data_IF_228577789268
#
_entry.id   IF_228577789268
#
_cell.length_a   1.000
_cell.length_b   1.000
_cell.length_c   1.000
_cell.angle_alpha   90.00
_cell.angle_beta   90.00
_cell.angle_gamma   90.00
#
_symmetry.space_group_name_H-M   'P 1'
#
loop_
_entity.id
_entity.type
_entity.pdbx_description
1 polymer ?
#
# COMPACT_ATOMS: atom_id res chain seq x y z
N UNK A 1 -11.26 -6.70 5.33
CA UNK A 1 -11.64 -6.10 4.25
C UNK A 1 -13.27 -6.93 4.02
N UNK A 2 -13.08 -8.48 4.20
CA UNK A 2 -14.49 -9.44 4.34
C UNK A 2 -15.50 -8.85 4.75
N UNK A 3 -15.73 -8.17 6.37
CA UNK A 3 -16.71 -7.85 6.55
C UNK A 3 -16.96 -6.29 6.28
N UNK A 4 -15.88 -5.60 5.83
CA UNK A 4 -16.32 -4.22 5.15
C UNK A 4 -16.91 -4.25 4.01
N UNK A 5 -17.02 -5.48 3.33
CA UNK A 5 -17.74 -5.24 1.64
C UNK A 5 -19.02 -5.64 2.05
N UNK A 6 -19.76 -5.98 3.51
CA UNK A 6 -21.17 -6.48 3.79
C UNK A 6 -21.54 -5.20 3.67
N UNK A 7 -21.26 -4.06 3.60
CA UNK A 7 -21.56 -2.58 3.51
C UNK A 7 -21.44 -2.56 2.00
N UNK A 8 -22.95 -1.99 1.02
CA UNK A 8 -22.78 -2.25 0.17
C UNK A 8 -21.86 -0.68 -0.38
N UNK A 9 -22.17 0.53 0.67
CA UNK A 9 -21.51 1.26 0.09
C UNK A 9 -20.27 2.10 0.20
N UNK A 10 -19.29 0.91 0.77
CA UNK A 10 -17.97 1.26 0.83
C UNK A 10 -17.49 0.31 -0.72
N UNK A 11 -17.27 1.31 -1.33
CA UNK A 11 -16.37 1.72 -2.72
C UNK A 11 -15.25 1.57 -2.74
N UNK A 12 -14.30 1.71 -1.49
CA UNK A 12 -12.62 2.04 -1.64
C UNK A 12 -11.95 1.61 -0.62
N UNK A 13 -11.02 0.62 0.27
CA UNK A 13 -10.58 -0.21 1.30
C UNK A 13 -9.25 0.07 1.27
N UNK A 14 -8.80 0.89 2.77
CA UNK A 14 -7.73 1.56 2.45
C UNK A 14 -7.62 0.40 3.77
N UNK A 15 -5.88 -0.04 3.99
CA UNK A 15 -5.53 -0.68 5.35
C UNK A 15 -4.59 0.56 5.68
N UNK A 16 -4.58 0.54 7.10
CA UNK A 16 -4.37 1.65 7.70
C UNK A 16 -3.60 1.35 9.29
N UNK A 17 -2.43 1.65 10.21
CA UNK A 17 -2.32 1.35 11.08
C UNK A 17 -2.33 3.22 11.86
N UNK A 18 -2.61 2.34 13.83
CA UNK A 18 -2.25 3.51 14.52
C UNK A 18 -0.96 4.56 14.16
N UNK A 19 0.09 3.79 13.47
CA UNK A 19 1.50 4.77 13.12
C UNK A 19 1.31 5.79 11.37
N UNK A 20 -0.16 5.46 11.51
CA UNK A 20 -0.09 6.08 9.49
C UNK A 20 -0.54 7.61 10.30
N UNK A 21 -0.90 8.54 9.28
CA UNK A 21 -1.43 9.28 9.03
C UNK A 21 -1.67 9.80 8.10
N UNK A 22 -2.84 10.45 7.44
CA UNK A 22 -3.34 11.21 6.36
C UNK A 22 -2.25 12.40 5.94
N UNK A 23 -1.67 12.97 4.74
CA UNK A 23 -1.11 13.97 4.15
C UNK A 23 -1.43 15.07 3.79
N UNK A 24 -3.25 14.58 3.12
CA UNK A 24 -4.04 15.80 2.51
C UNK A 24 -5.16 15.76 3.68
N UNK A 25 -6.03 16.43 3.31
CA UNK A 25 -7.30 16.66 4.22
C UNK A 25 -8.17 15.61 3.14
N UNK A 26 -9.40 15.56 3.93
CA UNK A 26 -9.87 14.08 3.50
C UNK A 26 -11.06 14.74 2.29
N UNK A 27 -11.68 15.78 1.80
CA UNK A 27 -11.85 15.97 0.57
C UNK A 27 -11.06 15.92 -0.21
N UNK A 28 -9.79 16.00 -0.48
CA UNK A 28 -8.91 15.66 -1.13
C UNK A 28 -8.33 13.94 -1.88
N UNK A 29 -8.28 13.75 -0.74
CA UNK A 29 -7.92 11.83 -0.33
C UNK A 29 -9.27 11.40 -1.36
N UNK A 30 -10.33 11.69 -0.26
CA UNK A 30 -11.56 11.00 -1.21
C UNK A 30 -12.06 11.54 -2.69
N UNK A 31 -11.60 12.25 -3.40
CA UNK A 31 -12.27 13.19 -4.57
C UNK A 31 -10.69 11.68 -5.19
N UNK A 32 -9.57 12.11 -5.08
CA UNK A 32 -8.32 11.04 -5.31
C UNK A 32 -8.82 9.60 -5.85
N UNK A 33 -9.43 9.07 -4.12
CA UNK A 33 -9.45 7.68 -4.36
C UNK A 33 -10.50 7.40 -4.96
N UNK A 34 -11.63 8.12 -4.95
CA UNK A 34 -13.65 7.54 -5.24
C UNK A 34 -12.99 8.03 -7.18
N UNK A 35 -12.30 9.17 -7.90
CA UNK A 35 -12.13 9.47 -8.85
C UNK A 35 -11.20 8.43 -9.45
N UNK A 36 -10.25 7.25 -8.95
CA UNK A 36 -9.28 6.17 -9.39
C UNK A 36 -10.21 4.94 -10.60
N UNK A 37 -9.32 5.22 -11.64
CA UNK A 37 -10.20 3.81 -12.29
C UNK A 37 -9.15 2.65 -11.98
N UNK A 38 -8.20 2.98 -10.92
CA UNK A 38 -7.32 1.79 -10.44
C UNK A 38 -7.66 1.96 -8.96
N UNK A 39 -6.97 -0.05 -8.68
CA UNK A 39 -6.28 0.60 -7.25
C UNK A 39 -5.13 0.27 -7.14
N UNK A 40 -4.64 0.93 -6.05
CA UNK A 40 -3.31 1.02 -5.30
C UNK A 40 -2.75 -0.27 -5.07
N UNK A 41 -2.16 -1.33 -5.49
CA UNK A 41 -1.57 -2.17 -4.68
C UNK A 41 -0.43 -2.11 -5.44
N UNK A 42 0.54 -2.45 -4.45
CA UNK A 42 2.09 -2.39 -5.09
C UNK A 42 2.38 -3.61 -5.56
N UNK A 43 3.02 -3.71 -6.68
CA UNK A 43 3.21 -5.22 -7.58
C UNK A 43 4.35 -5.65 -7.91
N UNK A 44 5.68 -5.51 -7.45
CA UNK A 44 6.31 -5.86 -8.32
C UNK A 44 7.62 -7.18 -8.41
N UNK A 45 8.72 -7.30 -9.10
CA UNK A 45 9.68 -8.51 -9.55
C UNK A 45 10.54 -7.73 -8.51
N UNK A 46 11.36 -8.27 -7.30
CA UNK A 46 12.18 -8.30 -6.53
C UNK A 46 13.09 -9.05 -6.86
N UNK A 47 13.74 -9.38 -7.28
CA UNK A 47 15.24 -10.39 -7.74
C UNK A 47 15.76 -10.42 -6.53
N UNK A 48 15.60 -10.02 -5.46
CA UNK A 48 17.07 -10.12 -4.25
C UNK A 48 16.32 -11.01 -3.27
N UNK A 49 17.11 -11.75 -2.48
CA UNK A 49 16.28 -12.86 -1.24
C UNK A 49 15.84 -12.42 -0.93
N UNK A 50 15.09 -10.90 -0.24
CA UNK A 50 13.76 -10.60 -0.48
C UNK A 50 12.50 -10.69 -0.73
N UNK A 51 12.89 -11.27 -2.27
CA UNK A 51 11.56 -10.85 -3.25
C UNK A 51 11.69 -12.41 -3.91
N UNK A 52 12.44 -12.80 -4.48
CA UNK A 52 12.14 -14.18 -5.09
C UNK A 52 12.54 -15.12 -4.78
N UNK A 53 13.88 -14.41 -3.73
CA UNK A 53 14.01 -15.46 -2.40
C UNK A 53 13.40 -16.42 -1.56
N UNK A 54 12.00 -15.69 -1.46
CA UNK A 54 10.92 -16.09 -0.26
C UNK A 54 10.26 -16.91 -1.19
N UNK A 55 10.12 -17.16 -2.48
CA UNK A 55 9.04 -18.09 -3.36
C UNK A 55 9.48 -19.74 -3.19
N UNK A 56 8.46 -20.37 -2.85
CA UNK A 56 8.55 -21.78 -2.50
C UNK A 56 8.19 -22.78 -3.99
N UNK A 57 9.05 -23.30 -4.45
CA UNK A 57 8.72 -24.08 -5.49
C UNK A 57 7.74 -24.88 -5.85
N UNK A 58 7.00 -25.54 -4.54
CA UNK A 58 5.80 -26.45 -4.44
C UNK A 58 4.63 -25.67 -4.91
N UNK A 59 4.62 -24.25 -4.88
CA UNK A 59 3.56 -23.16 -5.59
C UNK A 59 3.30 -23.46 -6.82
N UNK A 60 4.25 -24.73 -7.62
CA UNK A 60 4.11 -25.01 -9.15
C UNK A 60 2.74 -26.18 -9.35
N UNK A 61 2.56 -26.37 -9.90
CA UNK A 61 2.24 -25.37 -11.30
C UNK A 61 1.31 -23.69 -11.43
N UNK A 62 0.21 -23.80 -10.36
CA UNK A 62 -0.05 -23.00 -10.04
C UNK A 62 0.32 -21.15 -9.70
N UNK A 63 1.63 -21.09 -9.38
CA UNK A 63 2.34 -19.80 -9.22
C UNK A 63 3.74 -20.08 -9.73
N UNK A 64 4.00 -20.00 -10.90
CA UNK A 64 5.73 -19.80 -11.36
C UNK A 64 6.66 -18.77 -10.79
N UNK A 65 7.87 -18.94 -10.77
CA UNK A 65 8.63 -17.81 -10.44
C UNK A 65 8.69 -16.54 -10.75
N UNK A 66 8.42 -16.50 -12.16
CA UNK A 66 7.91 -15.19 -12.96
C UNK A 66 6.91 -14.23 -12.37
N UNK A 67 5.74 -15.39 -12.21
CA UNK A 67 4.39 -14.60 -11.36
C UNK A 67 4.67 -13.89 -10.50
N UNK A 68 5.23 -14.36 -9.09
CA UNK A 68 5.69 -14.08 -7.99
C UNK A 68 6.21 -12.65 -7.87
N UNK A 69 5.27 -12.15 -7.21
CA UNK A 69 5.40 -10.51 -6.91
C UNK A 69 5.53 -10.00 -5.19
N UNK A 70 6.27 -9.07 -5.52
CA UNK A 70 6.24 -8.54 -4.01
C UNK A 70 6.02 -7.13 -3.71
N UNK A 71 5.33 -6.77 -2.62
CA UNK A 71 4.60 -5.56 -2.32
C UNK A 71 4.37 -5.57 -0.96
N UNK A 72 4.26 -3.93 -0.83
CA UNK A 72 3.44 -3.07 0.43
C UNK A 72 2.27 -3.94 0.94
N UNK A 73 2.40 -4.34 2.21
CA UNK A 73 1.29 -5.09 2.99
C UNK A 73 0.27 -3.62 2.99
N UNK A 74 0.74 -2.38 2.75
CA UNK A 74 -0.12 -0.93 2.97
C UNK A 74 -1.13 -0.78 1.38
N UNK A 75 -1.97 -0.90 1.23
CA UNK A 75 -2.98 -1.30 -0.22
C UNK A 75 -4.08 -0.14 0.30
N UNK A 76 -4.67 0.35 -0.64
CA UNK A 76 -5.91 0.40 -1.34
C UNK A 76 -6.04 -0.04 -2.75
N UNK A 77 -7.51 -0.69 -2.40
CA UNK A 77 -8.39 -1.57 -3.62
C UNK A 77 -9.88 -0.65 -3.24
N UNK A 78 -9.92 -0.47 -4.69
CA UNK A 78 -11.85 -0.68 -5.30
C UNK A 78 -12.37 -1.68 -4.89
N UNK A 79 -13.48 -1.93 -4.35
CA UNK A 79 -14.67 -2.81 -4.53
C UNK A 79 -14.49 -3.84 -5.30
N UNK A 80 -14.47 -3.59 -6.61
CA UNK A 80 -14.33 -4.88 -7.52
C UNK A 80 -13.55 -5.55 -7.42
N UNK A 81 -12.16 -5.27 -7.35
CA UNK A 81 -10.47 -6.21 -6.54
C UNK A 81 -11.07 -6.34 -5.04
N UNK A 82 -11.47 -5.50 -4.07
CA UNK A 82 -11.97 -6.49 -3.13
C UNK A 82 -12.17 -7.94 -3.08
N UNK A 83 -13.36 -7.92 -3.62
CA UNK A 83 -14.02 -8.65 -3.93
C UNK A 83 -13.85 -9.71 -4.46
N UNK A 84 -13.03 -9.43 -5.61
CA UNK A 84 -12.07 -10.49 -6.28
C UNK A 84 -11.05 -11.30 -5.72
N UNK A 85 -10.46 -10.66 -4.46
CA UNK A 85 -9.24 -11.18 -3.61
C UNK A 85 -10.45 -11.81 -2.27
N UNK A 86 -11.56 -11.40 -1.75
CA UNK A 86 -12.19 -11.95 -0.93
C UNK A 86 -12.46 -13.31 -1.37
N UNK A 87 -13.23 -13.67 -2.70
CA UNK A 87 -13.43 -14.51 -3.54
C UNK A 87 -12.40 -15.86 -3.27
N UNK A 88 -11.49 -15.35 -3.76
CA UNK A 88 -9.65 -16.25 -3.77
C UNK A 88 -9.91 -17.25 -2.72
N UNK A 89 -10.39 -18.65 -3.10
CA UNK A 89 -9.49 -19.74 -2.04
C UNK A 89 -8.40 -20.49 -2.81
N UNK A 90 -8.33 -20.81 -4.07
CA UNK A 90 -7.61 -21.73 -4.38
C UNK A 90 -6.27 -20.85 -3.94
N UNK A 91 -5.78 -19.87 -4.55
CA UNK A 91 -4.06 -19.05 -4.73
C UNK A 91 -4.10 -18.79 -2.81
N UNK A 92 -5.42 -18.52 -2.80
CA UNK A 92 -5.29 -18.10 -1.07
C UNK A 92 -4.76 -19.35 0.13
N UNK A 93 -5.51 -20.50 -0.38
CA UNK A 93 -5.16 -21.96 -0.01
C UNK A 93 -3.73 -22.56 -0.08
N UNK A 94 -3.02 -22.17 -1.58
CA UNK A 94 -1.26 -22.51 -1.74
C UNK A 94 -0.40 -21.56 -1.14
N UNK A 95 -1.05 -19.84 -1.04
CA UNK A 95 -0.48 -19.39 -0.08
C UNK A 95 -0.16 -20.04 1.74
N UNK A 96 -1.36 -20.14 1.86
CA UNK A 96 -1.40 -20.68 3.47
C UNK A 96 -0.77 -21.66 3.89
N UNK A 97 -0.83 -22.64 2.64
CA UNK A 97 -0.08 -23.87 2.63
C UNK A 97 1.76 -23.82 2.19
N UNK A 98 2.24 -23.03 1.34
CA UNK A 98 3.45 -23.30 1.23
C UNK A 98 4.18 -21.95 1.58
N UNK A 99 3.44 -20.43 1.36
CA UNK A 99 4.33 -19.38 2.27
C UNK A 99 4.30 -19.30 4.08
N UNK A 100 5.49 -20.18 3.88
CA UNK A 100 5.63 -20.57 5.88
C UNK A 100 7.08 -19.62 6.04
N UNK A 101 7.12 -18.76 7.52
CA UNK A 101 8.84 -18.08 7.16
C UNK A 101 10.06 -18.91 6.84
N UNK A 102 10.23 -18.30 6.22
CA UNK A 102 11.04 -17.21 5.85
C UNK A 102 9.84 -15.94 4.38
N UNK A 103 9.19 -16.63 4.47
CA UNK A 103 7.67 -16.07 3.29
C UNK A 103 6.64 -15.21 3.99
N UNK A 104 6.35 -14.16 3.66
CA UNK A 104 5.35 -13.07 4.27
C UNK A 104 4.18 -12.67 3.16
N UNK A 105 3.23 -13.95 3.46
CA UNK A 105 1.68 -14.02 2.76
C UNK A 105 1.29 -12.45 2.67
N UNK A 106 1.49 -11.46 3.48
CA UNK A 106 0.76 -10.31 3.41
C UNK A 106 1.43 -9.25 2.64
N UNK A 107 3.01 -9.44 2.40
CA UNK A 107 4.14 -8.75 1.21
C UNK A 107 3.98 -9.70 -0.46
N UNK A 108 2.86 -10.72 -0.32
CA UNK A 108 2.99 -11.37 -1.80
C UNK A 108 1.99 -11.77 -1.95
N UNK A 109 1.05 -12.26 -1.62
CA UNK A 109 -0.23 -12.59 -1.77
C UNK A 109 -1.36 -11.98 -2.82
N UNK A 110 -1.63 -10.96 -2.23
CA UNK A 110 -2.48 -9.87 -3.02
C UNK A 110 -1.30 -9.49 -3.79
N UNK A 111 -0.34 -8.98 -4.07
CA UNK A 111 0.22 -8.46 -5.35
C UNK A 111 0.66 -9.99 -6.30
N UNK A 112 1.02 -10.40 -5.82
CA UNK A 112 0.80 -11.92 -6.90
C UNK A 112 -0.30 -12.79 -7.56
N UNK A 113 -1.58 -12.38 -6.88
CA UNK A 113 -2.94 -12.66 -7.15
C UNK A 113 -3.27 -11.70 -8.22
N UNK A 114 -3.23 -10.34 -7.86
CA UNK A 114 -3.33 -9.38 -8.85
C UNK A 114 -2.76 -9.32 -10.60
N UNK A 115 -1.49 -9.43 -10.34
CA UNK A 115 -0.47 -9.96 -11.47
C UNK A 115 -0.66 -11.35 -12.12
N UNK A 116 -1.39 -11.81 -11.72
CA UNK A 116 -2.04 -12.81 -12.40
C UNK A 116 -3.48 -12.82 -13.30
N UNK A 117 -3.74 -12.04 -12.38
CA UNK A 117 -5.61 -12.02 -12.93
C UNK A 117 -6.13 -10.62 -13.09
N UNK A 118 -5.64 -9.79 -12.57
CA UNK A 118 -6.44 -8.11 -12.28
C UNK A 118 -5.72 -6.98 -12.23
N UNK A 119 -4.16 -7.27 -13.17
CA UNK A 119 -2.77 -6.57 -14.00
C UNK A 119 -3.73 -5.27 -14.31
N UNK A 120 -4.75 -5.18 -14.95
CA UNK A 120 -5.34 -4.00 -15.61
C UNK A 120 -5.48 -3.16 -14.82
N UNK A 121 -6.08 -3.32 -13.62
CA UNK A 121 -7.03 -3.23 -12.46
C UNK A 121 -6.22 -1.89 -11.25
N UNK A 122 -5.20 -2.21 -11.18
CA UNK A 122 -3.93 -1.97 -10.60
C UNK A 122 -2.85 -1.40 -10.94
N UNK A 123 -2.44 0.18 -10.36
CA UNK A 123 -1.32 1.06 -10.73
C UNK A 123 -0.07 0.42 -10.38
N UNK A 124 0.16 -0.87 -9.80
CA UNK A 124 1.49 -1.32 -9.40
C UNK A 124 1.80 -0.40 -8.64
N UNK A 125 1.36 0.73 -7.86
CA UNK A 125 1.89 1.20 -6.75
C UNK A 125 0.88 1.31 -5.20
N UNK A 126 1.82 1.95 -4.19
CA UNK A 126 1.11 2.39 -3.01
C UNK A 126 0.66 3.74 -3.30
N UNK A 127 -0.71 4.28 -2.75
CA UNK A 127 -0.74 5.77 -1.59
C UNK A 127 -0.44 5.89 -0.17
N UNK A 128 0.58 5.00 0.22
CA UNK A 128 1.58 5.22 1.35
C UNK A 128 2.89 5.42 1.70
N UNK A 129 3.06 6.27 1.93
CA UNK A 129 4.50 6.84 1.68
C UNK A 129 5.19 5.94 3.51
N UNK A 130 6.29 5.23 2.56
CA UNK A 130 7.34 4.65 3.88
C UNK A 130 8.78 5.17 3.32
N UNK A 131 9.52 5.21 4.56
CA UNK A 131 10.91 5.77 3.97
C UNK A 131 11.77 4.22 4.90
N UNK A 132 12.38 4.10 3.85
CA UNK A 132 13.13 3.05 3.82
C UNK A 132 14.79 3.10 3.66
N UNK A 133 15.28 4.30 3.78
CA UNK A 133 16.16 5.22 3.92
C UNK A 133 17.61 3.89 5.24
N UNK A 134 16.71 3.86 6.29
CA UNK A 134 17.87 2.92 7.06
C UNK A 134 18.11 1.72 6.68
N UNK A 135 17.57 0.91 5.89
CA UNK A 135 17.46 -0.41 5.50
C UNK A 135 17.24 -1.42 6.66
N UNK A 136 16.81 -2.41 6.32
CA UNK A 136 16.48 -3.53 7.36
C UNK A 136 15.07 -3.90 6.98
N UNK A 137 14.51 -4.98 8.14
CA UNK A 137 13.17 -5.19 7.66
C UNK A 137 11.91 -4.66 8.40
N UNK A 138 12.35 -3.28 8.48
CA UNK A 138 11.24 -1.82 9.26
C UNK A 138 11.97 -0.77 8.97
N UNK A 139 10.86 -0.27 8.27
CA UNK A 139 11.22 1.29 7.95
C UNK A 139 11.27 2.34 8.82
N UNK A 140 11.85 3.59 8.58
CA UNK A 140 12.03 4.76 10.00
C UNK A 140 10.68 5.01 10.60
N UNK A 141 11.18 5.40 11.66
CA UNK A 141 10.27 5.57 12.55
C UNK A 141 10.48 7.06 12.47
N UNK A 142 9.19 8.63 12.67
CA UNK A 142 9.42 9.67 12.70
C UNK A 142 8.88 10.15 13.92
N UNK A 143 9.64 10.96 14.99
CA UNK A 143 9.45 11.53 15.97
C UNK A 143 9.00 12.85 16.05
N UNK A 144 8.39 13.72 17.34
CA UNK A 144 8.54 14.90 17.61
C UNK A 144 9.18 15.54 16.55
N UNK A 145 10.40 15.55 16.45
CA UNK A 145 11.86 16.56 16.16
C UNK A 145 12.09 16.54 14.59
N UNK A 146 11.56 15.23 13.49
CA UNK A 146 11.06 15.14 12.62
C UNK A 146 10.38 16.28 12.14
N UNK A 147 8.77 16.40 12.74
CA UNK A 147 7.69 16.77 12.47
C UNK A 147 7.98 18.61 12.04
N UNK A 148 7.92 19.00 10.75
CA UNK A 148 7.96 20.12 10.43
C UNK A 148 6.96 20.30 8.82
N UNK A 149 6.57 21.38 8.42
CA UNK A 149 5.83 21.89 7.37
C UNK A 149 7.05 21.52 6.47
N UNK A 150 7.95 21.46 6.06
CA UNK A 150 8.67 21.29 4.87
C UNK A 150 8.75 19.51 4.79
N UNK A 151 8.70 18.89 5.95
CA UNK A 151 8.96 17.77 5.90
C UNK A 151 7.31 17.01 5.14
N UNK A 152 6.40 17.52 6.22
CA UNK A 152 4.81 17.31 5.43
C UNK A 152 4.93 17.73 3.52
N UNK A 153 5.60 18.78 2.97
CA UNK A 153 5.90 19.48 1.96
C UNK A 153 6.99 18.21 0.98
N UNK A 154 7.68 17.81 1.49
CA UNK A 154 8.56 17.01 0.61
C UNK A 154 7.64 15.47 1.10
N UNK A 155 7.07 15.00 1.52
CA UNK A 155 6.08 13.58 1.77
C UNK A 155 4.92 14.06 0.29
N UNK A 156 4.39 15.38 0.47
CA UNK A 156 3.62 15.40 -0.67
C UNK A 156 4.18 15.94 -2.39
N UNK A 157 5.10 15.93 -2.14
CA UNK A 157 5.76 16.77 -3.81
C UNK A 157 7.50 16.21 -3.23
N UNK A 158 7.78 15.30 -3.09
CA UNK A 158 9.31 15.16 -3.72
C UNK A 158 9.97 15.24 -4.41
N UNK A 159 9.65 15.47 -6.00
CA UNK A 159 9.71 15.68 -7.73
C UNK A 159 9.50 14.69 -7.53
N UNK A 160 9.24 13.23 -7.21
CA UNK A 160 8.98 11.95 -7.98
C UNK A 160 7.32 12.34 -8.49
N UNK A 161 6.94 11.79 -9.66
CA UNK A 161 6.01 11.59 -10.68
C UNK A 161 5.89 10.10 -10.50
N UNK A 162 4.14 9.75 -10.54
CA UNK A 162 3.53 8.68 -10.58
C UNK A 162 2.67 8.60 -11.43
N UNK A 163 1.92 7.34 -11.65
CA UNK A 163 0.63 7.46 -12.17
C UNK A 163 -0.60 7.42 -11.82
N UNK A 164 -1.56 8.46 -12.18
CA UNK A 164 -2.62 8.41 -11.99
C UNK A 164 -3.69 8.51 -13.02
N UNK A 165 -4.50 7.40 -13.41
CA UNK A 165 -5.49 7.23 -14.46
C UNK A 165 -4.88 6.94 -15.36
N UNK A 166 -3.72 6.29 -15.84
CA UNK A 166 -2.78 6.63 -17.23
C UNK A 166 -2.02 7.71 -16.91
N UNK A 167 -2.44 8.75 -16.67
CA UNK A 167 -1.63 9.74 -16.41
C UNK A 167 -0.65 10.28 -15.69
N UNK A 168 0.55 11.61 -16.01
CA UNK A 168 1.41 11.52 -14.58
C UNK A 168 0.89 12.21 -13.81
N UNK A 169 0.97 12.42 -12.73
CA UNK A 169 0.63 13.25 -11.54
C UNK A 169 1.89 13.13 -10.53
N UNK A 170 2.01 14.50 -9.54
CA UNK A 170 2.88 14.45 -8.06
C UNK A 170 2.01 14.12 -7.03
N UNK A 171 1.09 13.64 -6.98
CA UNK A 171 0.45 13.44 -5.76
C UNK A 171 0.47 12.08 -6.24
N UNK A 172 1.47 11.32 -5.26
CA UNK A 172 1.70 10.10 -5.30
C UNK A 172 1.17 9.11 -4.02
N UNK A 173 1.19 10.34 -2.46
CA UNK A 173 1.20 9.42 -1.44
C UNK A 173 -0.08 10.28 -0.98
N UNK A 174 -1.31 9.70 -0.59
CA UNK A 174 -2.26 10.28 0.53
C UNK A 174 -2.28 10.29 2.11
N UNK A 175 -1.31 8.75 2.65
CA UNK A 175 -0.77 8.73 3.44
C UNK A 175 0.67 8.35 3.71
N UNK A 176 0.81 8.37 5.17
CA UNK A 176 2.87 8.50 5.20
C UNK A 176 3.09 7.44 6.74
N UNK A 177 3.67 6.91 6.80
CA UNK A 177 3.95 6.21 7.67
C UNK A 177 6.06 6.05 8.22
N UNK A 178 6.45 5.50 9.36
CA UNK A 178 5.86 5.45 10.43
C UNK A 178 6.01 6.40 11.47
N UNK A 179 4.97 6.79 11.74
CA UNK A 179 5.03 8.32 13.21
C UNK A 179 5.10 7.30 14.30
N UNK A 180 5.57 7.91 15.37
CA UNK A 180 6.08 7.30 16.67
C UNK A 180 4.50 8.54 17.45
N UNK A 181 4.13 7.96 18.78
CA UNK A 181 3.60 8.78 19.61
C UNK A 181 3.78 10.18 19.78
N UNK A 182 5.30 10.81 20.15
CA UNK A 182 5.84 11.86 20.10
C UNK A 182 5.79 12.36 18.51
N UNK A 183 5.07 12.34 18.11
CA UNK A 183 4.67 12.79 16.46
C UNK A 183 3.71 13.67 17.24
N UNK A 184 2.59 13.11 18.05
CA UNK A 184 1.19 13.33 17.42
C UNK A 184 0.61 14.99 17.58
N UNK A 185 1.50 15.59 19.06
CA UNK A 185 1.07 16.84 19.07
C UNK A 185 1.76 17.79 18.03
N UNK A 186 2.74 18.01 17.65
CA UNK A 186 3.78 18.30 16.45
C UNK A 186 2.47 18.28 15.47
N UNK A 187 2.20 17.33 14.99
CA UNK A 187 1.05 16.78 13.57
C UNK A 187 -0.14 17.98 14.16
N UNK A 188 -0.83 17.63 15.24
CA UNK A 188 -1.95 18.25 15.54
C UNK A 188 -1.67 19.90 15.51
N UNK A 189 -0.52 20.54 16.00
CA UNK A 189 0.17 21.62 15.74
C UNK A 189 -0.13 22.09 14.26
N UNK A 190 0.61 21.37 13.85
CA UNK A 190 0.48 21.93 12.04
C UNK A 190 -0.82 21.46 11.24
N UNK A 191 -1.92 20.87 12.20
CA UNK A 191 -2.86 20.77 10.93
C UNK A 191 -3.66 21.89 10.90
N UNK A 192 -3.79 22.44 12.19
CA UNK A 192 -4.19 24.02 11.75
C UNK A 192 -4.02 24.97 10.78
N UNK A 193 -2.70 24.58 10.31
CA UNK A 193 -1.67 25.23 9.24
C UNK A 193 -1.77 24.93 7.74
N UNK A 194 -1.70 23.27 7.82
CA UNK A 194 -1.07 23.10 6.65
C UNK A 194 -1.79 22.12 5.90
N UNK A 195 -3.09 21.48 6.90
CA UNK A 195 -4.09 20.37 6.68
C UNK A 195 -5.40 21.11 6.40
N UNK A 196 -5.49 21.99 6.91
CA UNK A 196 -6.68 23.08 6.35
C UNK A 196 -7.93 22.43 7.09
N UNK A 197 -8.03 21.97 8.04
CA UNK A 197 -9.39 21.24 8.85
C UNK A 197 -10.30 22.60 9.16
#
# INVERSE_FOLDING_TARGET
MANALLDFSNERFVLLSESCIPVYNFPTVYKYLIGSIHSFVESYDDPSRYGRGRYNRHMKPDIKLPDWRKGSQWFEMNRTLAVRVVSDTKYYDIFRRFCKPACYPDEHYIPTFIRLFHGPLNANRTVTYVDWSLGGPHPAAFSAVNITEGFLQLIRNNGTACAYNSEKTHVCYLFARKFNPSALEPLLNLSSKVMEF
#
